data_IF_873969496932
#
_entry.id   IF_873969496932
#
_cell.length_a   1.000
_cell.length_b   1.000
_cell.length_c   1.000
_cell.angle_alpha   90.00
_cell.angle_beta   90.00
_cell.angle_gamma   90.00
#
_symmetry.space_group_name_H-M   'P 1'
#
loop_
_entity.id
_entity.type
_entity.pdbx_description
1 polymer ?
#
# COMPACT_ATOMS: atom_id res chain seq x y z
N UNK A 1 8.56 -22.58 -15.23
CA UNK A 1 7.91 -21.16 -15.50
C UNK A 1 7.77 -20.06 -14.51
N UNK A 2 8.01 -19.13 -14.39
CA UNK A 2 8.08 -18.19 -13.28
C UNK A 2 6.85 -17.49 -13.21
N UNK A 3 5.36 -17.60 -12.29
CA UNK A 3 4.29 -17.06 -12.42
C UNK A 3 4.50 -15.66 -12.57
N UNK A 4 4.43 -14.94 -13.63
CA UNK A 4 4.52 -13.52 -13.78
C UNK A 4 3.63 -12.71 -13.61
N UNK A 5 2.28 -12.76 -13.64
CA UNK A 5 1.57 -12.40 -12.87
C UNK A 5 1.83 -11.85 -11.37
N UNK A 6 2.15 -12.94 -10.22
CA UNK A 6 2.50 -12.90 -9.67
C UNK A 6 3.49 -12.18 -9.14
N UNK A 7 4.58 -12.36 -10.12
CA UNK A 7 5.64 -11.78 -9.73
C UNK A 7 5.40 -10.26 -9.67
N UNK A 8 4.36 -9.59 -10.84
CA UNK A 8 4.11 -8.40 -10.75
C UNK A 8 3.70 -7.79 -9.98
N UNK A 9 2.39 -8.58 -8.75
CA UNK A 9 1.58 -8.01 -7.93
C UNK A 9 3.06 -8.15 -6.66
N UNK A 10 3.80 -8.85 -6.76
CA UNK A 10 4.60 -9.12 -5.46
C UNK A 10 5.53 -7.84 -5.27
N UNK A 11 6.17 -7.64 -6.51
CA UNK A 11 7.16 -6.34 -7.09
C UNK A 11 5.91 -5.15 -6.55
N UNK A 12 5.23 -4.73 -6.78
CA UNK A 12 3.77 -4.02 -7.09
C UNK A 12 4.26 -3.74 -5.35
N UNK A 13 3.59 -4.35 -4.58
CA UNK A 13 3.09 -4.71 -3.39
C UNK A 13 4.77 -4.11 -2.31
N UNK A 14 5.69 -4.85 -3.02
CA UNK A 14 6.84 -4.24 -1.98
C UNK A 14 7.35 -2.58 -2.68
N UNK A 15 7.08 -2.45 -4.18
CA UNK A 15 7.34 -0.86 -3.95
C UNK A 15 6.19 0.11 -3.71
N UNK A 16 5.48 -0.29 -3.06
CA UNK A 16 4.33 0.45 -2.15
C UNK A 16 4.72 1.26 -0.83
N UNK A 17 5.24 -0.71 -0.49
CA UNK A 17 5.98 -0.58 1.05
C UNK A 17 7.14 0.43 1.49
N UNK A 18 7.90 0.02 0.42
CA UNK A 18 9.17 0.95 0.14
C UNK A 18 9.15 1.99 -0.22
N UNK A 19 7.83 2.99 -1.18
CA UNK A 19 7.45 4.45 -1.03
C UNK A 19 7.03 4.93 0.00
N UNK A 20 6.35 4.24 1.00
CA UNK A 20 5.78 4.29 2.40
C UNK A 20 6.83 5.21 3.31
N UNK A 21 8.08 3.61 3.41
CA UNK A 21 9.26 4.09 3.79
C UNK A 21 9.88 4.93 3.85
N UNK A 22 10.14 5.49 2.00
CA UNK A 22 10.88 6.50 1.92
C UNK A 22 9.85 7.75 2.32
N UNK A 23 8.48 7.99 2.19
CA UNK A 23 7.67 9.17 2.53
C UNK A 23 7.44 9.27 4.25
N UNK A 24 7.81 8.27 5.30
CA UNK A 24 7.90 8.62 6.36
C UNK A 24 9.64 8.81 7.05
N UNK A 25 10.61 8.56 5.93
CA UNK A 25 11.94 9.27 6.31
C UNK A 25 11.84 10.68 5.95
N UNK A 26 11.18 11.10 4.76
CA UNK A 26 11.24 12.17 4.29
C UNK A 26 10.34 13.12 5.22
N UNK A 27 9.55 12.70 5.78
CA UNK A 27 8.83 13.60 6.90
C UNK A 27 9.53 13.57 7.86
N UNK A 28 9.77 12.53 8.55
CA UNK A 28 10.64 12.69 9.51
C UNK A 28 12.00 13.24 9.39
N UNK A 29 12.85 13.37 8.35
CA UNK A 29 13.98 14.22 8.55
C UNK A 29 13.39 15.74 8.82
N UNK A 30 12.38 16.22 7.95
CA UNK A 30 12.09 17.81 7.90
C UNK A 30 11.31 17.95 9.29
N UNK A 31 10.65 17.35 10.02
CA UNK A 31 9.65 17.68 11.30
C UNK A 31 10.87 17.32 12.40
N UNK A 32 11.79 16.58 12.57
CA UNK A 32 12.51 15.71 13.73
C UNK A 32 11.40 15.06 14.91
N UNK A 33 9.63 14.71 14.17
CA UNK A 33 9.23 13.98 14.96
C UNK A 33 8.48 13.62 14.29
N UNK A 34 8.84 12.29 15.14
CA UNK A 34 7.61 11.05 14.35
C UNK A 34 5.72 11.16 14.85
N UNK A 35 5.82 11.66 14.01
CA UNK A 35 4.40 12.08 14.52
C UNK A 35 3.38 11.35 12.96
N UNK A 36 2.20 11.08 14.03
CA UNK A 36 1.21 10.50 13.20
C UNK A 36 1.84 8.70 13.09
N UNK A 37 2.74 8.36 13.93
CA UNK A 37 3.19 6.78 13.69
C UNK A 37 2.66 5.91 14.78
N UNK A 38 2.48 6.51 15.82
CA UNK A 38 1.62 5.69 17.04
C UNK A 38 0.51 6.35 17.06
N UNK A 39 -0.69 5.39 16.51
CA UNK A 39 -2.02 5.96 17.25
C UNK A 39 -2.02 6.24 18.94
N UNK A 40 -2.92 7.87 19.02
CA UNK A 40 -3.16 8.47 20.17
C UNK A 40 -3.74 7.75 20.86
N UNK A 41 -4.93 7.50 19.83
CA UNK A 41 -6.89 7.99 20.57
C UNK A 41 -6.76 5.79 20.97
N UNK A 42 -7.77 5.91 21.57
CA UNK A 42 -7.79 4.40 21.81
C UNK A 42 -8.39 3.70 20.74
N UNK A 43 -9.46 4.42 19.82
CA UNK A 43 -10.44 3.80 18.48
C UNK A 43 -9.34 3.27 17.46
N UNK A 44 -8.29 4.56 17.60
CA UNK A 44 -6.84 3.80 16.18
C UNK A 44 -5.92 3.01 16.87
N UNK A 45 -6.07 2.76 17.90
CA UNK A 45 -5.20 1.66 18.77
C UNK A 45 -5.84 0.30 18.10
N UNK A 46 -7.07 0.66 18.23
CA UNK A 46 -8.23 -1.18 17.82
C UNK A 46 -8.32 -1.10 16.58
N UNK A 47 -8.24 -0.33 15.75
CA UNK A 47 -8.56 0.04 14.50
C UNK A 47 -6.79 -1.05 14.25
N UNK A 48 -5.99 -0.63 14.73
CA UNK A 48 -4.08 -1.19 14.42
C UNK A 48 -4.36 -2.47 14.78
N UNK A 49 -5.13 -3.12 15.59
CA UNK A 49 -4.85 -4.71 16.03
C UNK A 49 -5.60 -5.26 14.81
N UNK A 50 -6.26 -5.18 14.00
CA UNK A 50 -6.76 -5.81 12.78
C UNK A 50 -6.24 -4.92 11.58
N UNK A 51 -5.53 -3.97 11.18
CA UNK A 51 -5.00 -3.16 10.02
C UNK A 51 -3.89 -3.68 10.11
N UNK A 52 -2.93 -4.40 11.23
CA UNK A 52 -1.59 -4.22 11.11
C UNK A 52 -1.16 -5.97 10.33
N UNK A 53 -2.25 -6.82 10.91
CA UNK A 53 -2.22 -8.57 10.63
C UNK A 53 -2.65 -8.02 9.38
N UNK A 54 -3.36 -7.43 8.87
CA UNK A 54 -4.46 -7.58 7.73
C UNK A 54 -3.09 -6.99 6.11
N UNK A 55 -2.49 -5.99 6.63
CA UNK A 55 -1.43 -5.68 6.17
C UNK A 55 -0.03 -6.56 6.12
N UNK A 56 0.09 -7.11 7.13
CA UNK A 56 0.97 -8.56 7.00
C UNK A 56 0.89 -9.34 6.14
N UNK A 57 -0.35 -9.73 5.69
CA UNK A 57 -0.82 -11.00 5.44
C UNK A 57 -0.96 -10.43 4.04
N UNK A 58 -1.40 -8.84 3.85
CA UNK A 58 -1.06 -8.67 2.35
C UNK A 58 0.28 -8.38 1.64
N UNK A 59 1.07 -8.35 2.42
CA UNK A 59 2.61 -8.54 2.19
C UNK A 59 3.15 -9.80 1.74
N UNK A 60 2.90 -10.48 2.39
CA UNK A 60 3.85 -11.95 3.16
C UNK A 60 3.34 -13.36 2.63
N UNK A 61 1.22 -12.86 1.77
CA UNK A 61 0.66 -13.78 1.70
C UNK A 61 1.14 -14.16 -0.19
N UNK A 62 1.28 -12.92 -0.66
CA UNK A 62 1.71 -12.96 -2.38
C UNK A 62 3.36 -13.59 -2.23
N UNK A 63 4.10 -13.18 -1.48
CA UNK A 63 5.83 -13.76 -1.41
C UNK A 63 5.43 -15.16 -1.29
N UNK A 64 4.70 -15.54 0.05
CA UNK A 64 4.99 -16.86 0.00
C UNK A 64 4.30 -17.91 -1.09
N UNK A 65 2.90 -17.28 -1.66
CA UNK A 65 2.33 -17.90 -2.85
C UNK A 65 3.79 -18.11 -4.14
N UNK A 66 4.67 -17.09 -4.19
CA UNK A 66 5.56 -16.73 -5.28
C UNK A 66 6.65 -17.64 -4.80
N UNK A 67 7.18 -17.44 -3.49
CA UNK A 67 8.69 -18.34 -3.19
C UNK A 67 8.33 -19.79 -2.36
N UNK A 68 7.25 -20.66 -2.31
CA UNK A 68 6.87 -21.94 -1.83
C UNK A 68 6.63 -22.48 -2.69
N UNK A 69 6.73 -24.04 -3.19
CA UNK A 69 6.18 -25.20 -3.52
C UNK A 69 5.68 -26.21 -2.48
N UNK A 70 5.33 -25.95 -1.55
CA UNK A 70 4.35 -26.52 -0.56
C UNK A 70 2.85 -26.34 -0.41
N UNK A 71 2.15 -27.01 -0.44
CA UNK A 71 1.02 -26.74 -0.10
C UNK A 71 1.06 -26.10 1.60
N UNK A 72 0.15 -25.54 1.81
CA UNK A 72 -0.93 -24.82 1.38
C UNK A 72 -0.95 -23.42 0.73
N UNK A 73 0.25 -23.07 0.22
CA UNK A 73 0.95 -21.42 -0.19
C UNK A 73 0.91 -21.70 -1.88
N UNK A 74 1.18 -22.76 -2.10
CA UNK A 74 0.84 -23.13 -3.68
C UNK A 74 -0.24 -22.73 -4.24
N UNK A 75 -0.07 -21.56 -5.28
CA UNK A 75 -1.39 -21.36 -6.44
C UNK A 75 -2.21 -23.15 -6.65
N UNK A 76 -3.58 -22.94 -6.29
CA UNK A 76 -4.29 -24.19 -7.05
C UNK A 76 -3.96 -24.19 -8.30
N UNK A 77 -4.56 -25.09 -8.86
CA UNK A 77 -3.94 -25.69 -10.53
C UNK A 77 -5.54 -24.53 -11.24
N UNK A 78 -6.77 -24.52 -10.83
CA UNK A 78 -7.28 -23.97 -11.91
C UNK A 78 -7.18 -22.01 -11.81
N UNK A 79 -5.92 -22.02 -11.00
CA UNK A 79 -5.52 -20.48 -10.62
C UNK A 79 -4.53 -20.66 -11.78
N UNK A 80 -4.56 -21.14 -12.79
CA UNK A 80 -3.41 -21.38 -14.05
C UNK A 80 -4.19 -21.13 -15.03
N UNK A 81 -5.41 -21.51 -14.83
CA UNK A 81 -6.52 -21.60 -16.31
C UNK A 81 -6.61 -20.71 -16.87
N UNK A 82 -6.83 -20.64 -18.06
CA UNK A 82 -8.15 -19.36 -18.21
C UNK A 82 -9.17 -19.52 -17.91
N UNK A 83 -10.24 -18.64 -17.33
CA UNK A 83 -10.03 -17.01 -17.70
C UNK A 83 -9.38 -16.43 -16.32
N UNK A 84 -9.04 -17.43 -15.26
CA UNK A 84 -7.94 -17.30 -14.36
C UNK A 84 -6.88 -16.44 -14.32
N UNK A 85 -5.82 -16.72 -15.46
CA UNK A 85 -4.79 -15.90 -16.32
C UNK A 85 -5.03 -14.61 -16.34
N UNK A 86 -6.37 -14.46 -16.98
CA UNK A 86 -6.64 -13.21 -17.37
C UNK A 86 -6.94 -12.09 -16.37
N UNK A 87 -7.57 -12.80 -15.66
CA UNK A 87 -8.02 -11.99 -14.22
C UNK A 87 -6.65 -11.96 -13.39
N UNK A 88 -5.88 -12.91 -13.23
CA UNK A 88 -4.51 -12.37 -12.70
C UNK A 88 -3.93 -11.14 -13.25
N UNK A 89 -3.76 -10.76 -14.30
CA UNK A 89 -3.78 -10.13 -15.62
C UNK A 89 -4.06 -8.61 -14.99
N UNK A 90 -5.52 -8.78 -15.00
CA UNK A 90 -6.15 -7.85 -14.91
C UNK A 90 -6.24 -6.89 -13.46
N UNK A 91 -5.62 -8.08 -12.16
CA UNK A 91 -5.26 -7.76 -10.81
C UNK A 91 -4.24 -6.98 -10.85
N UNK A 92 -2.61 -7.20 -11.61
CA UNK A 92 -1.22 -6.94 -11.34
C UNK A 92 -1.20 -5.69 -12.50
N UNK A 93 -2.54 -5.46 -13.36
CA UNK A 93 -2.25 -3.94 -14.20
C UNK A 93 -3.28 -2.60 -13.08
N UNK A 94 -4.16 -3.18 -12.80
CA UNK A 94 -4.83 -2.21 -11.62
C UNK A 94 -4.42 -2.27 -10.38
N UNK A 95 -3.49 -3.02 -10.10
CA UNK A 95 -2.14 -3.16 -8.70
C UNK A 95 -1.09 -1.66 -9.76
N UNK A 96 -0.89 -2.23 -10.67
CA UNK A 96 0.63 -1.29 -10.77
C UNK A 96 -0.32 0.39 -11.21
N UNK A 97 -1.35 0.79 -11.68
CA UNK A 97 -2.24 1.69 -11.73
C UNK A 97 -2.07 2.79 -10.69
N UNK A 98 -2.81 1.58 -9.40
CA UNK A 98 -2.63 2.13 -8.12
C UNK A 98 -1.69 2.44 -7.62
N UNK A 99 -0.40 1.80 -7.53
CA UNK A 99 0.82 2.42 -7.13
C UNK A 99 1.55 3.41 -7.91
N UNK A 100 0.79 3.94 -8.98
CA UNK A 100 1.07 4.66 -9.66
C UNK A 100 0.57 6.50 -9.44
N UNK A 101 -0.90 6.09 -9.02
CA UNK A 101 -1.84 7.11 -8.25
C UNK A 101 -1.35 7.10 -7.24
N UNK A 102 -1.15 6.00 -6.00
CA UNK A 102 -0.34 6.93 -4.78
C UNK A 102 0.72 7.17 -4.97
N UNK A 103 1.59 7.06 -6.01
CA UNK A 103 3.27 7.94 -6.02
C UNK A 103 2.72 9.10 -6.60
N UNK A 104 1.54 9.42 -8.02
CA UNK A 104 1.35 10.63 -8.02
C UNK A 104 0.95 11.98 -6.81
N UNK A 105 0.12 11.15 -5.84
CA UNK A 105 -0.67 11.98 -4.90
C UNK A 105 0.40 11.47 -3.55
N UNK A 106 0.98 11.44 -3.31
CA UNK A 106 2.12 11.71 -2.31
C UNK A 106 3.57 12.57 -2.73
N UNK A 107 3.46 12.74 -4.43
CA UNK A 107 4.37 14.19 -4.53
C UNK A 107 3.54 15.08 -4.39
N UNK A 108 2.22 15.00 -4.46
CA UNK A 108 1.60 16.14 -4.49
C UNK A 108 1.58 16.96 -3.10
N UNK A 109 1.41 15.89 -2.19
CA UNK A 109 1.10 15.58 -0.47
C UNK A 109 1.96 16.43 -0.16
N UNK A 110 3.37 16.03 -0.59
CA UNK A 110 4.93 16.50 -0.74
C UNK A 110 5.54 16.38 1.37
N UNK A 111 5.51 17.35 2.00
CA UNK A 111 5.29 17.86 3.38
C UNK A 111 4.20 17.41 4.13
N UNK A 112 2.87 17.42 3.50
CA UNK A 112 1.96 17.47 3.93
C UNK A 112 0.92 16.00 4.29
N UNK A 113 2.15 14.70 3.37
CA UNK A 113 1.81 13.38 3.68
C UNK A 113 2.15 13.42 5.09
N UNK A 114 0.79 12.39 5.80
CA UNK A 114 0.79 11.71 7.13
C UNK A 114 0.44 10.49 6.68
N UNK A 115 0.66 9.38 8.04
CA UNK A 115 0.09 8.13 8.15
C UNK A 115 -1.31 8.07 9.24
N UNK A 116 -1.24 9.18 9.83
CA UNK A 116 -2.44 9.17 11.01
C UNK A 116 -2.97 10.44 10.85
N UNK A 117 -3.73 10.89 11.74
CA UNK A 117 -4.31 12.16 11.88
C UNK A 117 -3.71 12.76 12.92
N UNK A 118 -3.09 14.15 12.76
CA UNK A 118 -2.50 14.89 13.71
C UNK A 118 -3.54 16.32 13.64
N UNK A 119 -4.04 16.36 15.05
CA UNK A 119 -4.82 17.44 15.39
C UNK A 119 -4.02 18.43 15.49
N UNK A 120 -2.77 18.86 16.14
CA UNK A 120 -2.13 19.70 16.55
C UNK A 120 -1.66 20.51 15.68
N UNK A 121 -1.58 19.64 13.88
CA UNK A 121 -0.78 20.51 13.10
C UNK A 121 -2.09 20.97 11.93
N UNK A 122 -1.71 22.42 12.13
CA UNK A 122 -2.32 22.75 10.39
C UNK A 122 -1.92 22.73 9.56
N UNK A 123 -1.94 21.90 8.79
CA UNK A 123 -1.83 21.60 7.28
C UNK A 123 -2.67 21.92 6.30
N UNK A 124 -1.69 22.72 5.16
CA UNK A 124 -2.42 23.43 4.08
C UNK A 124 -3.48 22.35 3.32
N UNK A 125 -4.72 22.36 3.27
CA UNK A 125 -5.29 21.59 2.46
C UNK A 125 -5.24 21.69 1.19
N UNK A 126 -4.40 20.48 0.67
CA UNK A 126 -4.59 19.72 -0.88
C UNK A 126 -5.35 20.05 -1.81
N UNK A 127 -6.27 21.00 -2.29
CA UNK A 127 -6.61 21.13 -4.02
C UNK A 127 -7.11 20.73 -4.73
N UNK A 128 -5.30 20.36 -5.21
CA UNK A 128 -4.91 20.03 -6.65
C UNK A 128 -4.98 18.99 -7.45
N UNK A 129 -5.32 18.47 -8.49
CA UNK A 129 -5.10 17.30 -9.30
C UNK A 129 -5.90 16.46 -8.53
N UNK A 130 -5.72 14.99 -8.39
CA UNK A 130 -6.99 13.99 -8.20
C UNK A 130 -7.29 14.69 -7.23
N UNK A 131 -7.14 15.59 -5.96
CA UNK A 131 -7.54 15.94 -4.19
C UNK A 131 -8.94 17.07 -4.68
N UNK A 132 -8.73 17.81 -6.27
CA UNK A 132 -10.27 18.07 -6.51
C UNK A 132 -11.07 17.26 -6.70
N UNK A 133 -11.22 15.93 -7.28
CA UNK A 133 -12.41 15.15 -7.68
C UNK A 133 -12.61 14.52 -6.63
N UNK A 134 -11.01 14.07 -5.57
CA UNK A 134 -11.85 12.64 -4.65
C UNK A 134 -10.92 13.91 -3.42
N UNK A 135 -11.39 14.10 -2.45
CA UNK A 135 -11.65 14.42 -0.85
C UNK A 135 -10.22 13.13 -0.49
N UNK A 136 -10.18 12.02 -0.49
CA UNK A 136 -9.36 11.10 0.21
C UNK A 136 -8.78 10.10 -0.77
N UNK A 137 -8.24 10.28 -1.70
CA UNK A 137 -8.08 9.65 -3.10
C UNK A 137 -6.93 8.28 -2.32
N UNK A 138 -5.97 8.25 -1.19
CA UNK A 138 -5.23 7.21 -0.48
C UNK A 138 -5.88 7.11 0.42
N UNK A 139 -6.62 5.63 1.01
CA UNK A 139 -6.49 5.37 2.46
C UNK A 139 -6.07 3.96 2.34
#
# INVERSE_FOLDING_TARGET
MQDLPLAVLVATVSSYWVGVGVMIARVRRHTRKVVGLVPEQRQERLMWLVWVPLVAAWMLLPYLAASSSSPPWQLPAFAREMPMLALRWAAAGVGLVSLGLSIHCWRRMGRNWRMAVAPDQQTDLVTTGLYALVRHPIY
#
